data_IF_300878015291
#
_entry.id   IF_300878015291
#
_cell.length_a   1.000
_cell.length_b   1.000
_cell.length_c   1.000
_cell.angle_alpha   90.00
_cell.angle_beta   90.00
_cell.angle_gamma   90.00
#
_symmetry.space_group_name_H-M   'P 1'
#
loop_
_entity.id
_entity.type
_entity.pdbx_description
1 polymer ?
#
# COMPACT_ATOMS: atom_id res chain seq x y z
N UNK A 1 -0.04 20.10 5.48
CA UNK A 1 0.75 19.69 5.95
C UNK A 1 0.65 18.10 4.95
N UNK A 2 1.59 17.84 4.58
CA UNK A 2 1.03 16.55 3.93
C UNK A 2 1.90 15.79 4.41
N UNK A 3 1.07 14.09 4.20
CA UNK A 3 1.76 13.21 5.31
C UNK A 3 2.93 13.08 5.11
N UNK A 4 3.46 13.31 4.12
CA UNK A 4 5.52 13.49 3.88
C UNK A 4 5.86 14.41 5.31
N UNK A 5 4.96 15.47 5.65
CA UNK A 5 6.07 16.77 6.28
C UNK A 5 4.98 16.32 7.95
N UNK A 6 4.55 15.35 8.01
CA UNK A 6 4.22 14.73 9.54
C UNK A 6 5.40 13.61 10.50
N UNK A 7 6.13 12.87 9.51
CA UNK A 7 6.78 12.18 10.08
C UNK A 7 7.31 11.64 8.31
N UNK A 8 8.82 11.85 8.68
CA UNK A 8 9.84 11.43 7.65
C UNK A 8 10.24 10.00 7.86
N UNK A 9 10.20 9.48 9.15
CA UNK A 9 10.63 7.62 9.62
C UNK A 9 9.29 7.10 9.28
N UNK A 10 8.15 7.57 9.59
CA UNK A 10 6.61 6.73 8.94
C UNK A 10 6.24 6.74 7.39
N UNK A 11 6.42 7.87 6.96
CA UNK A 11 6.99 7.91 5.17
C UNK A 11 7.88 7.20 4.73
N UNK A 12 8.90 6.89 5.49
CA UNK A 12 10.01 5.84 4.69
C UNK A 12 9.77 4.31 5.23
N UNK A 13 8.94 4.50 5.94
CA UNK A 13 8.34 2.87 6.56
C UNK A 13 7.68 2.38 5.74
N UNK A 14 6.58 3.45 5.16
CA UNK A 14 5.46 3.02 4.82
C UNK A 14 5.68 2.76 3.08
N UNK A 15 6.73 3.40 2.64
CA UNK A 15 7.21 3.65 1.32
C UNK A 15 7.88 2.13 1.13
N UNK A 16 8.81 1.66 1.95
CA UNK A 16 9.09 0.77 2.01
C UNK A 16 8.75 -0.86 2.07
N UNK A 17 7.78 -0.59 2.95
CA UNK A 17 6.51 -1.48 2.82
C UNK A 17 5.57 -1.69 1.38
N UNK A 18 5.53 -0.30 0.54
CA UNK A 18 5.23 -0.40 -0.51
C UNK A 18 6.09 -0.86 -1.56
N UNK A 19 7.14 -0.50 -1.56
CA UNK A 19 8.05 -1.07 -2.49
C UNK A 19 8.15 -2.22 -2.21
N UNK A 20 8.08 -3.32 -0.84
CA UNK A 20 8.12 -4.65 -0.69
C UNK A 20 6.79 -5.07 -1.40
N UNK A 21 5.91 -5.37 -1.09
CA UNK A 21 4.76 -5.50 -1.57
C UNK A 21 4.55 -5.70 -3.20
N UNK A 22 5.60 -4.88 -4.00
CA UNK A 22 5.38 -4.68 -5.51
C UNK A 22 6.51 -4.93 -6.23
N UNK A 23 7.85 -5.56 -5.22
CA UNK A 23 8.78 -6.59 -5.94
C UNK A 23 8.43 -7.65 -6.51
N UNK A 24 9.00 -8.43 -7.64
CA UNK A 24 9.26 -9.94 -8.12
C UNK A 24 8.93 -10.71 -7.09
N UNK A 25 8.09 -11.65 -7.36
CA UNK A 25 7.56 -12.72 -6.72
C UNK A 25 6.36 -13.56 -7.09
N UNK A 26 6.22 -14.69 -6.46
CA UNK A 26 4.81 -15.55 -6.79
C UNK A 26 3.76 -15.08 -7.26
N UNK A 27 2.99 -13.77 -6.98
CA UNK A 27 2.12 -12.92 -7.72
C UNK A 27 2.81 -12.28 -8.81
N UNK A 28 1.94 -11.91 -9.93
CA UNK A 28 2.38 -10.67 -10.84
C UNK A 28 2.20 -9.46 -10.31
N UNK A 29 2.36 -7.98 -10.90
CA UNK A 29 1.94 -6.87 -10.79
C UNK A 29 0.63 -6.65 -10.38
N UNK A 30 -0.11 -7.05 -11.31
CA UNK A 30 -2.05 -6.95 -11.37
C UNK A 30 -2.61 -7.88 -10.37
N UNK A 31 -2.26 -8.74 -10.17
CA UNK A 31 -2.77 -9.72 -9.20
C UNK A 31 -2.69 -8.91 -7.54
N UNK A 32 -1.45 -8.67 -7.11
CA UNK A 32 -1.08 -7.51 -6.45
C UNK A 32 -2.31 -6.61 -6.43
N UNK A 33 -1.99 -5.71 -7.01
CA UNK A 33 -2.83 -4.74 -7.31
C UNK A 33 -4.77 -4.88 -7.27
N UNK A 34 -5.34 -6.20 -7.61
CA UNK A 34 -6.49 -6.84 -7.43
C UNK A 34 -6.81 -6.93 -5.98
N UNK A 35 -5.65 -7.42 -5.87
CA UNK A 35 -6.12 -7.66 -4.07
C UNK A 35 -6.02 -6.63 -2.91
N UNK A 36 -5.48 -5.63 -3.33
CA UNK A 36 -4.98 -4.29 -2.89
C UNK A 36 -6.51 -3.51 -3.06
N UNK A 37 -6.91 -3.43 -4.16
CA UNK A 37 -8.58 -3.03 -4.57
C UNK A 37 -9.21 -3.95 -3.91
N UNK A 38 -9.41 -4.69 -3.69
CA UNK A 38 -10.44 -5.77 -3.40
C UNK A 38 -10.48 -5.67 -1.57
N UNK A 39 -9.61 -5.15 -0.83
CA UNK A 39 -9.38 -4.92 0.47
C UNK A 39 -10.04 -3.89 0.99
N UNK A 40 -9.67 -2.36 0.18
CA UNK A 40 -9.81 -1.35 0.18
C UNK A 40 -11.29 -1.06 -0.04
N UNK A 41 -11.62 -2.18 -1.17
CA UNK A 41 -13.70 -2.32 -0.96
C UNK A 41 -14.20 -2.66 0.00
N UNK A 42 -13.37 -3.70 0.62
CA UNK A 42 -13.95 -4.52 2.02
C UNK A 42 -14.15 -3.46 3.00
N UNK A 43 -12.93 -2.58 3.13
CA UNK A 43 -12.67 -1.93 4.59
C UNK A 43 -13.26 -0.95 4.22
N UNK A 44 -13.40 -0.51 2.48
CA UNK A 44 -14.07 0.91 3.09
C UNK A 44 -15.46 1.28 2.81
N UNK A 45 -16.35 0.61 3.37
CA UNK A 45 -17.69 0.48 3.95
C UNK A 45 -17.81 1.01 5.63
N UNK A 46 -17.71 2.67 5.22
CA UNK A 46 -18.02 2.65 6.83
C UNK A 46 -19.85 2.72 6.49
N UNK A 47 -20.19 3.56 7.69
CA UNK A 47 -21.40 3.78 7.58
C UNK A 47 -21.75 5.17 6.66
#
# INVERSE_FOLDING_TARGET
MTMLEISPDLNQRFVDFYRAVFADGVLDRRTKQLIGLAVALAVGRGP
#
